data_IF_614782312430
#
_entry.id   IF_614782312430
#
_cell.length_a   1.000
_cell.length_b   1.000
_cell.length_c   1.000
_cell.angle_alpha   90.00
_cell.angle_beta   90.00
_cell.angle_gamma   90.00
#
_symmetry.space_group_name_H-M   'P 1'
#
loop_
_entity.id
_entity.type
_entity.pdbx_description
1 polymer ?
#
# COMPACT_ATOMS: atom_id res chain seq x y z
N UNK A 1 2.68 10.36 12.21
CA UNK A 1 1.77 10.94 11.50
C UNK A 1 1.43 9.69 10.32
N UNK A 2 0.36 9.89 10.25
CA UNK A 2 0.06 8.37 9.72
C UNK A 2 0.20 8.77 7.71
N UNK A 3 1.10 7.65 7.53
CA UNK A 3 0.95 7.50 6.13
C UNK A 3 0.70 5.87 5.28
N UNK A 4 0.09 5.98 4.28
CA UNK A 4 -0.59 5.03 3.80
C UNK A 4 -0.34 4.20 2.53
N UNK A 5 -0.90 2.67 2.73
CA UNK A 5 -0.31 2.04 1.55
C UNK A 5 -1.44 1.63 1.06
N UNK A 6 -1.70 1.60 0.09
CA UNK A 6 -2.69 1.10 -1.33
C UNK A 6 -2.14 -0.63 -1.44
N UNK A 7 -2.85 -1.60 -1.15
CA UNK A 7 -2.63 -2.94 -0.90
C UNK A 7 -3.99 -4.01 -1.84
N UNK A 8 -3.35 -4.88 -2.93
CA UNK A 8 -4.65 -5.59 -3.17
C UNK A 8 -4.88 -6.61 -1.83
N UNK A 9 -7.00 -6.70 -2.28
CA UNK A 9 -7.07 -7.65 -1.33
C UNK A 9 -6.11 -9.00 -0.82
N UNK A 10 -5.74 -9.80 -1.54
CA UNK A 10 -4.48 -11.32 -1.79
C UNK A 10 -3.37 -10.34 -0.98
N UNK A 11 -2.76 -8.83 -1.25
CA UNK A 11 -1.43 -8.45 -0.32
C UNK A 11 -1.97 -8.37 0.82
N UNK A 12 -2.91 -8.33 0.69
CA UNK A 12 -3.62 -7.54 2.32
C UNK A 12 -4.08 -9.07 2.84
N UNK A 13 -4.06 -10.00 2.39
CA UNK A 13 -4.14 -11.55 3.10
C UNK A 13 -3.08 -12.08 3.07
N UNK A 14 -1.82 -11.91 2.78
CA UNK A 14 -0.77 -12.81 2.50
C UNK A 14 0.20 -11.79 3.71
N UNK A 15 -0.25 -10.49 4.06
CA UNK A 15 0.63 -9.23 5.30
C UNK A 15 -0.22 -10.04 6.64
N UNK A 16 -1.92 -10.32 6.91
CA UNK A 16 -2.58 -10.54 7.45
C UNK A 16 -1.88 -12.07 8.21
N UNK A 17 -1.41 -13.03 6.99
CA UNK A 17 -1.34 -14.36 7.45
C UNK A 17 0.24 -14.36 8.24
N UNK A 18 1.30 -13.64 7.14
CA UNK A 18 2.68 -13.70 7.31
C UNK A 18 3.14 -12.71 8.10
N UNK A 19 2.69 -11.94 8.90
CA UNK A 19 2.82 -10.34 9.31
C UNK A 19 3.64 -9.66 9.20
N UNK A 20 4.35 -10.31 7.43
CA UNK A 20 5.42 -9.04 7.04
C UNK A 20 4.77 -9.31 5.78
N UNK A 21 5.33 -8.23 4.56
CA UNK A 21 5.18 -7.78 2.91
C UNK A 21 6.53 -7.79 2.61
N UNK A 22 6.65 -8.47 1.89
CA UNK A 22 8.12 -7.46 0.75
C UNK A 22 7.51 -6.67 -0.24
N UNK A 23 5.87 -6.31 0.18
CA UNK A 23 5.69 -5.54 -1.21
C UNK A 23 5.31 -5.94 -2.43
N UNK A 24 4.65 -4.70 -3.24
CA UNK A 24 3.83 -5.02 -4.47
C UNK A 24 5.17 -4.83 -5.87
N UNK A 25 5.24 -5.56 -6.77
CA UNK A 25 6.25 -5.75 -7.75
C UNK A 25 6.99 -4.34 -7.98
N UNK A 26 6.51 -3.36 -7.91
CA UNK A 26 7.39 -1.81 -8.14
C UNK A 26 7.94 -1.48 -7.26
N UNK A 27 7.52 -1.90 -5.95
CA UNK A 27 8.20 -2.08 -4.60
C UNK A 27 9.40 -2.87 -3.87
N UNK A 28 10.04 -3.94 -4.76
CA UNK A 28 10.82 -4.54 -5.11
C UNK A 28 11.52 -4.72 -6.06
N UNK A 29 11.10 -4.08 -6.81
CA UNK A 29 11.54 -3.35 -8.08
C UNK A 29 12.63 -2.42 -7.68
N UNK A 30 12.26 -1.40 -6.87
CA UNK A 30 12.79 -0.37 -6.55
C UNK A 30 14.06 -0.09 -5.07
N UNK A 31 13.35 -1.52 -4.73
CA UNK A 31 14.28 -1.73 -3.33
C UNK A 31 13.74 -1.24 -2.24
N UNK A 32 12.17 -0.45 -2.37
CA UNK A 32 11.67 -0.09 -0.76
C UNK A 32 9.94 -0.15 -0.72
N UNK A 33 9.48 0.01 0.10
CA UNK A 33 7.83 -0.12 0.48
C UNK A 33 7.69 1.31 -0.25
N UNK A 34 6.60 2.14 -1.12
CA UNK A 34 5.84 2.77 -1.55
C UNK A 34 4.55 3.01 -0.32
N UNK A 35 5.05 4.00 0.30
CA UNK A 35 4.10 4.52 0.81
C UNK A 35 3.60 6.02 0.20
N UNK A 36 2.44 6.73 0.73
CA UNK A 36 1.63 7.91 0.34
C UNK A 36 1.11 8.44 1.70
N UNK A 37 1.75 10.29 1.67
CA UNK A 37 0.74 10.79 2.64
C UNK A 37 -0.33 10.76 2.42
N UNK A 38 -1.18 11.49 3.44
CA UNK A 38 -2.85 11.82 3.07
C UNK A 38 -3.05 12.32 1.48
N UNK A 39 -2.17 13.61 1.66
CA UNK A 39 -1.99 14.42 0.33
C UNK A 39 -2.20 13.87 -0.98
N UNK A 40 -0.92 12.89 -1.03
CA UNK A 40 -0.68 11.49 -2.22
C UNK A 40 -1.55 10.71 -2.33
N UNK A 41 -2.28 9.83 -1.33
CA UNK A 41 -3.15 8.94 -1.51
C UNK A 41 -3.97 8.89 -2.44
N UNK A 42 -4.73 9.66 -2.38
CA UNK A 42 -6.14 9.77 -3.73
C UNK A 42 -5.37 10.16 -4.99
N UNK A 43 -4.55 10.84 -5.07
CA UNK A 43 -3.73 10.42 -6.52
C UNK A 43 -3.01 9.66 -7.07
N UNK A 44 -2.47 9.08 -6.04
CA UNK A 44 -1.85 7.60 -6.11
C UNK A 44 -3.01 6.28 -6.62
N UNK A 45 -4.22 6.47 -5.62
CA UNK A 45 -5.19 5.75 -6.27
C UNK A 45 -5.79 5.94 -7.54
N UNK A 46 -5.80 7.38 -7.81
CA UNK A 46 -6.12 7.21 -9.53
C UNK A 46 -5.62 7.07 -10.42
N UNK A 47 -4.55 7.22 -10.54
CA UNK A 47 -3.04 7.02 -11.04
C UNK A 47 -2.78 5.61 -11.53
N UNK A 48 -2.42 4.55 -10.39
CA UNK A 48 -2.29 3.46 -10.44
C UNK A 48 -3.64 2.35 -10.14
N UNK A 49 -4.63 2.49 -9.43
CA UNK A 49 -5.42 1.58 -9.20
C UNK A 49 -6.65 1.77 -9.76
N UNK A 50 -7.21 2.89 -10.66
CA UNK A 50 -8.18 3.14 -11.18
C UNK A 50 -8.96 1.85 -11.94
N UNK A 51 -10.20 1.84 -11.58
CA UNK A 51 -11.06 0.59 -12.05
C UNK A 51 -10.64 -0.89 -11.37
N UNK A 52 -9.86 -0.75 -10.23
CA UNK A 52 -9.87 -1.97 -9.16
C UNK A 52 -11.21 -1.29 -7.71
N UNK A 53 -11.87 -3.05 -7.58
CA UNK A 53 -12.62 -3.06 -5.87
C UNK A 53 -11.96 -3.28 -5.29
N UNK A 54 -11.14 -4.13 -5.66
CA UNK A 54 -10.41 -5.24 -4.77
C UNK A 54 -9.15 -4.33 -4.02
N UNK A 55 -9.26 -3.64 -3.27
CA UNK A 55 -8.13 -2.73 -2.89
C UNK A 55 -8.35 -2.45 -0.93
N UNK A 56 -7.46 -2.61 -0.22
CA UNK A 56 -7.37 -2.12 1.09
C UNK A 56 -6.38 -1.00 1.23
N UNK A 57 -6.93 -0.21 1.77
CA UNK A 57 -5.89 1.16 2.22
C UNK A 57 -5.62 0.82 3.52
N UNK A 58 -4.19 0.59 3.61
CA UNK A 58 -3.86 0.59 5.08
C UNK A 58 -2.92 1.75 5.67
N UNK A 59 -3.77 2.21 7.12
CA UNK A 59 -3.08 3.70 7.53
C UNK A 59 -2.15 3.11 8.52
N UNK A 60 -0.59 3.42 8.57
CA UNK A 60 0.24 2.80 9.46
C UNK A 60 0.79 4.43 9.69
N UNK A 61 1.33 4.32 11.20
CA UNK A 61 1.89 5.35 12.28
C UNK A 61 3.47 5.15 11.73
N UNK A 62 3.75 6.22 11.16
CA UNK A 62 5.00 6.51 10.41
C UNK A 62 6.24 6.89 11.73
N UNK A 63 5.09 7.03 12.81
CA UNK A 63 6.52 7.50 14.26
C UNK A 63 6.83 6.08 15.06
N UNK A 64 6.09 4.76 14.66
CA UNK A 64 6.29 3.63 15.34
C UNK A 64 7.40 3.22 14.90
#
# INVERSE_FOLDING_TARGET
>A
MLIFKILSAEQWAALARDGRTAGAPVDLADGFIHFSTAAQVVETAAKHFAGRDDLVLAAVDAAS
#
